data_IF_437558490368
#
_entry.id   IF_437558490368
#
_cell.length_a   1.000
_cell.length_b   1.000
_cell.length_c   1.000
_cell.angle_alpha   90.00
_cell.angle_beta   90.00
_cell.angle_gamma   90.00
#
_symmetry.space_group_name_H-M   'P 1'
#
loop_
_entity.id
_entity.type
_entity.pdbx_description
1 polymer ?
#
# COMPACT_ATOMS: atom_id res chain seq x y z
N UNK A 1 -26.24 -3.82 15.52
CA UNK A 1 -25.33 -4.58 14.11
C UNK A 1 -24.04 -4.20 14.78
N UNK A 2 -23.46 -4.75 15.53
CA UNK A 2 -21.80 -4.02 16.16
C UNK A 2 -20.95 -5.61 15.17
N UNK A 3 -20.48 -5.10 14.53
CA UNK A 3 -18.83 -5.17 13.65
C UNK A 3 -18.50 -5.63 14.67
N UNK A 4 -18.46 -7.52 15.10
CA UNK A 4 -18.01 -8.07 15.46
C UNK A 4 -16.04 -8.12 15.78
N UNK A 5 -15.39 -7.64 16.79
CA UNK A 5 -14.30 -7.32 17.01
C UNK A 5 -13.41 -8.52 16.17
N UNK A 6 -13.01 -8.60 15.14
CA UNK A 6 -11.75 -9.20 14.43
C UNK A 6 -10.66 -8.44 15.43
N UNK A 7 -9.92 -9.44 16.60
CA UNK A 7 -8.66 -10.01 16.95
C UNK A 7 -7.75 -10.15 15.59
N UNK A 8 -7.65 -8.32 15.25
CA UNK A 8 -6.61 -8.08 14.22
C UNK A 8 -5.84 -7.60 15.34
N UNK A 9 -4.84 -8.83 15.39
CA UNK A 9 -3.70 -8.44 16.42
C UNK A 9 -2.04 -8.39 15.14
N UNK A 10 -2.69 -8.52 14.38
CA UNK A 10 -1.47 -8.12 13.58
C UNK A 10 -2.19 -8.13 11.80
N UNK A 11 -2.36 -6.97 11.11
CA UNK A 11 -2.87 -6.48 9.85
C UNK A 11 -1.80 -6.71 8.18
N UNK A 12 -2.32 -8.19 7.91
CA UNK A 12 -1.57 -8.72 6.64
C UNK A 12 -1.67 -8.20 5.36
N UNK A 13 -0.57 -7.84 4.85
CA UNK A 13 -0.50 -6.43 3.33
C UNK A 13 -0.10 -6.90 2.71
N UNK A 14 -0.38 -7.43 1.27
CA UNK A 14 0.37 -7.32 -0.04
C UNK A 14 0.36 -6.13 -0.74
N UNK A 15 1.80 -5.79 -0.90
CA UNK A 15 2.05 -4.76 -1.97
C UNK A 15 2.50 -4.91 -3.05
N UNK A 16 2.33 -3.92 -3.93
CA UNK A 16 2.98 -4.86 -5.14
C UNK A 16 3.62 -3.17 -5.77
N UNK A 17 4.99 -3.52 -6.25
CA UNK A 17 6.50 -2.27 -6.56
C UNK A 17 6.81 -2.45 -7.90
N UNK A 18 6.89 -1.46 -8.48
CA UNK A 18 8.27 -1.73 -9.62
C UNK A 18 9.62 -1.46 -9.41
N UNK A 19 9.80 -1.74 -8.28
CA UNK A 19 11.36 -2.19 -7.90
C UNK A 19 12.00 -3.25 -7.95
N UNK A 20 13.15 -3.38 -8.27
CA UNK A 20 13.91 -4.78 -8.32
C UNK A 20 13.49 -5.41 -7.01
N UNK A 21 12.79 -7.00 -6.63
CA UNK A 21 13.10 -7.68 -5.88
C UNK A 21 13.78 -8.46 -5.70
N UNK A 22 14.42 -9.67 -5.36
CA UNK A 22 14.20 -8.96 -3.20
C UNK A 22 15.04 -7.86 -3.05
N UNK A 23 14.37 -6.79 -2.35
CA UNK A 23 14.72 -5.65 -1.61
C UNK A 23 14.63 -5.47 -0.23
N UNK A 24 15.13 -6.02 0.64
CA UNK A 24 14.77 -6.33 2.24
C UNK A 24 15.26 -4.88 2.87
N UNK A 25 15.71 -3.89 2.18
CA UNK A 25 15.50 -2.72 3.31
C UNK A 25 14.10 -1.61 2.59
N UNK A 26 13.87 -2.37 1.42
CA UNK A 26 12.43 -1.16 0.62
C UNK A 26 11.58 -2.49 1.95
N UNK A 27 11.79 -3.65 1.94
CA UNK A 27 10.76 -4.23 2.70
C UNK A 27 10.20 -3.61 3.99
N UNK A 28 11.78 -3.50 4.93
CA UNK A 28 11.32 -2.56 6.54
C UNK A 28 10.94 -1.28 5.96
N UNK A 29 11.03 -0.50 5.16
CA UNK A 29 10.83 0.75 4.94
C UNK A 29 9.24 1.00 5.22
N UNK A 30 8.26 -0.09 3.62
CA UNK A 30 7.41 -0.16 4.11
C UNK A 30 6.93 -0.50 5.15
N UNK A 31 6.99 -1.54 5.56
CA UNK A 31 6.56 -2.14 7.10
C UNK A 31 6.45 -0.85 8.44
N UNK A 32 7.42 -0.03 8.33
CA UNK A 32 7.72 0.73 9.53
C UNK A 32 6.52 1.98 8.56
N UNK A 33 6.83 2.41 7.30
CA UNK A 33 5.39 3.22 7.17
C UNK A 33 4.27 2.93 7.45
N UNK A 34 4.01 1.50 6.88
CA UNK A 34 2.55 0.94 7.45
C UNK A 34 1.78 1.39 8.47
N UNK A 35 3.09 0.14 9.58
CA UNK A 35 2.60 0.61 10.82
C UNK A 35 2.69 2.06 11.70
N UNK A 36 3.19 2.75 11.39
CA UNK A 36 3.49 4.17 11.44
C UNK A 36 1.83 4.97 11.12
N UNK A 37 1.22 4.22 10.02
CA UNK A 37 -0.05 5.10 9.61
C UNK A 37 -0.88 5.05 9.62
N UNK A 38 -1.01 3.56 10.21
CA UNK A 38 -2.45 2.15 10.77
C UNK A 38 -2.49 2.33 11.99
N UNK A 39 -1.34 2.52 12.95
CA UNK A 39 -1.37 2.94 14.25
C UNK A 39 -1.37 1.07 14.86
N UNK A 40 -1.53 -0.14 13.99
CA UNK A 40 -1.49 -1.47 14.62
C UNK A 40 -0.12 -2.08 13.79
N UNK A 41 -0.06 -2.97 14.15
CA UNK A 41 1.09 -4.21 13.80
C UNK A 41 0.66 -4.62 12.62
N UNK A 42 1.64 -4.81 11.18
CA UNK A 42 1.35 -5.16 9.92
C UNK A 42 2.30 -5.99 9.66
N UNK A 43 2.16 -7.24 9.23
CA UNK A 43 3.03 -8.54 8.15
C UNK A 43 2.79 -7.42 6.62
N UNK A 44 3.90 -7.91 5.78
CA UNK A 44 3.80 -6.82 4.34
C UNK A 44 5.06 -8.54 3.48
N UNK A 45 3.88 -8.48 2.61
CA UNK A 45 4.38 -9.04 1.65
C UNK A 45 4.62 -8.03 0.27
N UNK A 46 5.46 -7.76 0.12
CA UNK A 46 6.41 -6.95 -1.38
C UNK A 46 6.53 -8.02 -2.60
N UNK A 47 5.82 -7.57 -3.47
CA UNK A 47 5.49 -8.46 -4.75
C UNK A 47 5.32 -7.37 -5.49
N UNK A 48 5.79 -8.00 -6.91
CA UNK A 48 6.22 -7.23 -8.10
C UNK A 48 4.99 -6.74 -9.37
N UNK A 49 5.05 -5.48 -9.59
CA UNK A 49 3.18 -5.03 -9.73
C UNK A 49 2.62 -6.26 -10.94
N UNK A 50 1.47 -6.46 -10.91
CA UNK A 50 0.55 -7.51 -11.63
C UNK A 50 0.59 -8.50 -11.06
N UNK A 51 1.43 -8.88 -9.92
CA UNK A 51 0.90 -10.36 -9.37
C UNK A 51 -0.21 -10.02 -8.26
N UNK A 52 -0.99 -9.49 -7.63
CA UNK A 52 -1.82 -8.95 -7.06
C UNK A 52 -3.13 -9.86 -7.80
N UNK A 53 -3.78 -10.63 -7.67
CA UNK A 53 -4.94 -10.89 -8.99
C UNK A 53 -5.96 -10.06 -8.24
N UNK A 54 -6.87 -9.32 -9.42
CA UNK A 54 -8.18 -8.68 -9.22
C UNK A 54 -8.96 -9.77 -8.02
N UNK A 55 -9.01 -8.88 -6.54
CA UNK A 55 -10.29 -9.73 -6.60
C UNK A 55 -11.87 -9.42 -7.33
N UNK A 56 -12.15 -10.61 -6.99
CA UNK A 56 -13.93 -11.03 -8.36
C UNK A 56 -14.84 -9.73 -7.39
N UNK A 57 -14.99 -8.64 -8.20
CA UNK A 57 -15.50 -7.33 -7.71
C UNK A 57 -15.25 -6.51 -7.14
N UNK A 58 -13.34 -6.11 -6.77
CA UNK A 58 -13.00 -4.97 -6.64
C UNK A 58 -12.66 -4.05 -7.65
N UNK A 59 -12.58 -2.54 -7.15
CA UNK A 59 -12.18 -1.98 -8.20
C UNK A 59 -10.81 -1.50 -8.06
N UNK A 60 -10.45 -0.73 -9.47
CA UNK A 60 -8.73 -0.33 -9.79
C UNK A 60 -8.98 0.91 -10.17
N UNK A 61 -8.92 2.11 -9.39
CA UNK A 61 -8.75 3.59 -9.94
C UNK A 61 -7.66 4.07 -9.65
N UNK A 62 -6.55 4.24 -10.41
CA UNK A 62 -5.50 5.27 -10.41
C UNK A 62 -4.89 5.41 -12.01
N UNK A 63 -5.42 7.14 -12.14
CA UNK A 63 -4.66 8.31 -13.01
C UNK A 63 -4.71 9.61 -12.34
N UNK A 64 -3.57 9.59 -11.71
CA UNK A 64 -3.19 11.06 -11.54
C UNK A 64 -2.38 12.21 -12.26
N UNK A 65 -2.65 12.75 -13.33
CA UNK A 65 -1.81 13.30 -13.51
C UNK A 65 -1.49 14.83 -13.94
N UNK A 66 -0.79 15.63 -13.08
CA UNK A 66 -1.21 16.82 -12.76
C UNK A 66 -0.47 17.39 -13.74
N UNK A 67 -0.83 18.45 -14.62
CA UNK A 67 -0.51 18.93 -15.81
C UNK A 67 -0.47 20.32 -15.71
N UNK A 68 -0.90 21.09 -14.52
CA UNK A 68 -0.64 22.47 -14.50
C UNK A 68 0.75 23.17 -14.29
N UNK A 69 0.15 23.87 -15.25
CA UNK A 69 1.62 24.75 -15.10
C UNK A 69 2.10 25.62 -13.33
N UNK A 70 3.09 25.47 -13.25
CA UNK A 70 3.29 26.28 -11.86
C UNK A 70 3.12 27.53 -12.52
N UNK A 71 2.06 28.21 -11.30
CA UNK A 71 2.05 29.75 -10.94
C UNK A 71 3.66 29.94 -10.76
N UNK A 72 4.02 30.97 -11.72
CA UNK A 72 5.02 31.89 -11.17
C UNK A 72 4.86 33.00 -10.99
N UNK A 73 4.83 33.69 -9.59
CA UNK A 73 3.90 34.84 -9.26
C UNK A 73 4.32 36.07 -10.37
N UNK A 74 2.64 36.94 -9.77
CA UNK A 74 3.37 38.16 -9.77
C UNK A 74 3.08 38.96 -8.64
#
# INVERSE_FOLDING_TARGET
>A
MILDSWDMEMLELKVETVRKLPDPQYQREIKSTLESRLEIPVDVEVVSAGTIPMAPGGYKVIKVVDKRPKKTSL
#
